data_IF_701821006217
#
_entry.id   IF_701821006217
#
_cell.length_a   1.000
_cell.length_b   1.000
_cell.length_c   1.000
_cell.angle_alpha   90.00
_cell.angle_beta   90.00
_cell.angle_gamma   90.00
#
_symmetry.space_group_name_H-M   'P 1'
#
loop_
_entity.id
_entity.type
_entity.pdbx_description
1 polymer ?
#
# COMPACT_ATOMS: atom_id res chain seq x y z
N UNK A 1 1.15 2.68 17.81
CA UNK A 1 1.78 1.81 17.68
C UNK A 1 2.40 1.57 16.13
N UNK A 2 1.90 1.70 15.18
CA UNK A 2 2.02 1.12 13.67
C UNK A 2 3.36 1.89 13.33
N UNK A 3 3.20 3.34 13.66
CA UNK A 3 4.49 4.86 13.09
C UNK A 3 5.51 4.62 14.14
N UNK A 4 5.23 3.98 15.39
CA UNK A 4 6.05 3.53 16.21
C UNK A 4 7.01 2.29 15.73
N UNK A 5 6.47 1.63 14.89
CA UNK A 5 7.26 0.09 14.86
C UNK A 5 8.13 0.68 12.97
N UNK A 6 7.26 1.60 12.10
CA UNK A 6 8.20 1.78 11.15
C UNK A 6 9.24 2.72 11.34
N UNK A 7 9.04 3.95 12.40
CA UNK A 7 10.61 4.50 12.93
C UNK A 7 11.33 3.07 13.19
N UNK A 8 11.12 2.27 14.13
CA UNK A 8 12.11 1.32 14.48
C UNK A 8 12.59 0.60 12.88
N UNK A 9 12.21 0.19 11.96
CA UNK A 9 12.36 -0.49 10.70
C UNK A 9 13.95 -0.20 10.43
N UNK A 10 14.43 0.96 9.69
CA UNK A 10 15.89 1.20 9.17
C UNK A 10 16.60 1.13 10.62
N UNK A 11 16.06 0.86 11.81
CA UNK A 11 16.94 1.02 12.98
C UNK A 11 17.60 -0.30 13.44
N UNK A 12 16.91 -1.14 12.85
CA UNK A 12 17.24 -2.82 12.88
C UNK A 12 17.75 -3.77 11.63
N UNK A 13 17.97 -4.75 11.95
CA UNK A 13 18.42 -5.70 10.56
C UNK A 13 18.22 -6.69 10.87
N UNK A 14 18.39 -7.86 9.59
CA UNK A 14 18.06 -9.31 10.01
C UNK A 14 17.04 -10.08 10.88
N UNK A 15 16.90 -10.75 11.77
CA UNK A 15 15.68 -11.55 12.07
C UNK A 15 15.24 -10.13 13.02
N UNK A 16 15.91 -9.18 13.42
CA UNK A 16 15.03 -7.99 14.32
C UNK A 16 14.02 -7.30 13.37
N UNK A 17 14.53 -6.95 11.65
CA UNK A 17 13.47 -6.97 11.41
C UNK A 17 12.71 -6.96 10.52
N UNK A 18 12.87 -8.17 10.37
CA UNK A 18 11.66 -9.19 9.67
C UNK A 18 10.83 -8.99 10.76
N UNK A 19 10.60 -9.27 12.24
CA UNK A 19 10.10 -8.99 13.92
C UNK A 19 8.70 -7.53 13.15
N UNK A 20 9.76 -6.77 13.05
CA UNK A 20 9.20 -5.15 12.74
C UNK A 20 8.64 -5.37 11.75
N UNK A 21 8.95 -6.17 10.54
CA UNK A 21 8.16 -6.28 9.40
C UNK A 21 6.43 -6.51 9.58
N UNK A 22 6.84 -8.24 9.99
CA UNK A 22 5.62 -8.28 10.50
C UNK A 22 4.68 -7.63 11.37
N UNK A 23 5.07 -6.59 12.38
CA UNK A 23 4.52 -6.38 13.33
C UNK A 23 3.80 -4.50 12.74
N UNK A 24 4.51 -4.32 11.78
CA UNK A 24 4.29 -3.20 10.86
C UNK A 24 3.11 -3.54 9.78
N UNK A 25 3.01 -4.64 9.16
CA UNK A 25 1.90 -5.32 8.36
C UNK A 25 0.84 -5.13 9.14
N UNK A 26 0.67 -6.41 10.74
CA UNK A 26 -0.37 -6.60 10.81
C UNK A 26 -1.18 -5.58 11.87
N UNK A 27 -0.16 -4.22 12.40
CA UNK A 27 -0.42 -3.30 12.93
C UNK A 27 -1.74 -2.13 11.63
N UNK A 28 -0.89 -2.76 10.76
CA UNK A 28 -1.40 -1.27 9.92
C UNK A 28 -2.69 -2.20 8.90
N UNK A 29 -2.99 -3.49 8.85
CA UNK A 29 -4.35 -4.19 8.51
C UNK A 29 -5.18 -3.84 9.46
N UNK A 30 -4.40 -3.76 11.20
CA UNK A 30 -5.66 -3.96 11.96
C UNK A 30 -6.24 -2.44 12.25
N UNK A 31 -5.20 -1.65 11.72
CA UNK A 31 -5.68 -0.33 12.26
C UNK A 31 -6.86 0.25 11.14
N UNK A 32 -6.14 -0.17 9.82
CA UNK A 32 -7.07 -0.10 8.94
C UNK A 32 -8.81 -0.79 9.08
N UNK A 33 -8.76 -2.07 9.36
CA UNK A 33 -9.79 -2.64 9.61
C UNK A 33 -10.81 -2.43 10.90
N UNK A 34 -10.00 -2.09 12.02
CA UNK A 34 -10.63 -1.13 13.39
C UNK A 34 -11.51 0.30 12.71
N UNK A 35 -10.29 0.97 11.76
CA UNK A 35 -11.39 2.56 11.63
C UNK A 35 -12.14 1.99 10.43
N UNK A 36 -12.45 1.06 9.35
CA UNK A 36 -13.34 0.34 8.35
C UNK A 36 -14.56 -0.06 9.45
N UNK A 37 -14.50 -0.56 10.74
CA UNK A 37 -15.60 -1.11 11.26
C UNK A 37 -15.98 -0.21 11.99
N UNK A 38 -15.41 0.87 12.83
CA UNK A 38 -15.73 1.96 13.49
C UNK A 38 -16.34 2.68 12.39
N UNK A 39 -16.18 3.41 11.25
CA UNK A 39 -16.52 4.08 10.92
C UNK A 39 -17.87 3.79 9.10
N UNK A 40 -17.80 2.59 9.35
CA UNK A 40 -18.42 2.23 7.76
C UNK A 40 -19.14 1.21 8.72
N UNK A 41 -19.42 0.29 9.49
CA UNK A 41 -19.40 -1.16 10.08
C UNK A 41 -18.94 -2.56 9.62
N UNK A 42 -18.60 -3.81 10.82
CA UNK A 42 -18.07 -4.59 10.34
C UNK A 42 -18.46 -5.26 9.28
N UNK A 43 -19.72 -5.20 8.44
CA UNK A 43 -20.14 -5.62 7.08
C UNK A 43 -18.78 -5.07 6.04
N UNK A 44 -18.94 -3.71 5.97
CA UNK A 44 -18.02 -2.92 4.96
C UNK A 44 -16.28 -3.68 5.27
N UNK A 45 -15.93 -3.64 6.46
CA UNK A 45 -14.33 -3.86 7.15
C UNK A 45 -13.81 -5.57 6.14
N UNK A 46 -15.04 -6.35 6.31
CA UNK A 46 -15.29 -7.61 5.96
C UNK A 46 -14.92 -7.93 4.67
N UNK A 47 -16.15 -6.89 3.56
CA UNK A 47 -15.74 -7.06 2.45
C UNK A 47 -14.93 -6.01 1.95
N UNK A 48 -13.85 -5.09 2.47
CA UNK A 48 -12.84 -4.48 2.32
C UNK A 48 -11.85 -5.60 2.14
N UNK A 49 -11.35 -5.88 3.44
CA UNK A 49 -10.17 -7.04 3.86
C UNK A 49 -10.71 -8.17 2.35
N UNK A 50 -11.92 -8.73 2.07
CA UNK A 50 -11.70 -10.16 1.66
C UNK A 50 -11.59 -9.26 0.10
N UNK A 51 -11.78 -8.24 -0.91
CA UNK A 51 -11.82 -7.93 -1.64
C UNK A 51 -10.10 -7.53 -2.15
N UNK A 52 -9.64 -6.64 -0.79
CA UNK A 52 -8.15 -6.13 -1.17
C UNK A 52 -7.54 -7.68 -0.72
N UNK A 53 -7.32 -8.17 0.12
CA UNK A 53 -6.50 -9.15 0.60
C UNK A 53 -6.83 -10.08 -0.53
N UNK A 54 -7.80 -10.82 -1.26
CA UNK A 54 -8.29 -11.87 -1.89
C UNK A 54 -7.72 -11.45 -3.29
N UNK A 55 -7.77 -10.22 -3.85
CA UNK A 55 -7.64 -10.03 -5.19
C UNK A 55 -6.01 -10.34 -4.62
N UNK A 56 -5.64 -9.24 -3.83
CA UNK A 56 -3.90 -9.15 -3.64
C UNK A 56 -3.27 -10.67 -3.70
N UNK A 57 -4.23 -11.71 -2.68
CA UNK A 57 -3.05 -12.81 -2.89
C UNK A 57 -3.38 -14.03 -3.91
N UNK A 58 -4.55 -13.28 -4.97
CA UNK A 58 -4.92 -14.07 -6.18
C UNK A 58 -3.25 -13.61 -7.20
N UNK A 59 -3.23 -12.42 -6.90
CA UNK A 59 -2.42 -11.64 -8.19
C UNK A 59 -0.69 -12.10 -7.63
N UNK A 60 -0.77 -12.54 -6.28
CA UNK A 60 0.60 -12.75 -5.87
C UNK A 60 0.78 -13.96 -6.42
N UNK A 61 -0.53 -15.34 -6.42
CA UNK A 61 0.11 -16.72 -6.69
C UNK A 61 -0.02 -16.74 -7.87
N UNK A 62 -0.27 -16.06 -8.73
CA UNK A 62 -0.52 -16.01 -10.40
C UNK A 62 0.81 -15.62 -10.98
N UNK A 63 1.22 -14.48 -10.01
CA UNK A 63 2.40 -14.05 -10.16
C UNK A 63 3.89 -15.08 -10.17
N UNK A 64 3.63 -15.31 -8.73
CA UNK A 64 4.81 -16.06 -8.32
C UNK A 64 4.64 -17.49 -9.25
N UNK A 65 3.63 -18.05 -9.90
CA UNK A 65 3.69 -19.25 -10.86
C UNK A 65 3.72 -19.10 -12.14
N UNK A 66 3.72 -17.68 -12.96
CA UNK A 66 3.71 -17.36 -14.42
C UNK A 66 4.58 -15.82 -14.33
N UNK A 67 4.85 -15.30 -13.77
CA UNK A 67 5.34 -14.07 -13.95
C UNK A 67 4.72 -12.96 -13.93
N UNK A 68 2.62 -13.33 -14.16
CA UNK A 68 1.74 -12.24 -14.59
C UNK A 68 1.45 -11.76 -13.20
N UNK A 69 0.86 -10.73 -12.76
CA UNK A 69 1.36 -9.42 -14.06
C UNK A 69 2.69 -8.84 -13.56
N UNK A 70 3.50 -9.04 -12.48
CA UNK A 70 4.64 -8.17 -12.02
C UNK A 70 6.03 -8.36 -12.47
N UNK A 71 6.26 -9.65 -13.21
CA UNK A 71 7.53 -10.40 -13.73
C UNK A 71 7.71 -11.34 -13.23
N UNK A 72 8.99 -12.50 -13.71
CA UNK A 72 9.65 -13.31 -13.12
C UNK A 72 10.29 -12.91 -11.50
N UNK A 73 9.67 -13.63 -10.23
CA UNK A 73 10.06 -13.10 -9.10
C UNK A 73 10.21 -14.36 -7.94
N UNK A 74 10.85 -14.20 -7.13
CA UNK A 74 10.27 -15.17 -5.15
C UNK A 74 10.72 -14.52 -4.25
N UNK A 75 9.32 -15.50 -3.05
CA UNK A 75 9.55 -14.77 -1.96
C UNK A 75 10.68 -15.57 -0.94
N UNK A 76 11.14 -15.05 -0.19
CA UNK A 76 12.16 -15.44 0.82
C UNK A 76 10.96 -16.10 1.68
N UNK A 77 10.38 -17.38 1.42
CA UNK A 77 9.57 -17.92 2.31
C UNK A 77 9.26 -17.94 3.69
N UNK A 78 10.85 -18.10 4.23
CA UNK A 78 11.29 -18.33 5.46
C UNK A 78 11.39 -17.58 6.39
N UNK A 79 11.03 -16.30 5.85
CA UNK A 79 11.59 -14.91 6.32
C UNK A 79 10.08 -14.32 7.27
N UNK A 80 9.44 -14.06 6.20
CA UNK A 80 7.58 -13.56 6.91
C UNK A 80 6.71 -14.54 7.37
N UNK A 81 6.52 -15.33 7.40
CA UNK A 81 5.50 -16.52 8.51
C UNK A 81 5.40 -17.54 7.69
N UNK A 82 4.21 -17.72 7.43
CA UNK A 82 3.48 -19.08 6.48
C UNK A 82 3.25 -18.59 5.37
N UNK A 83 3.42 -19.40 4.79
CA UNK A 83 3.34 -19.38 3.31
C UNK A 83 1.95 -20.14 2.38
N UNK A 84 1.54 -19.57 1.81
CA UNK A 84 0.39 -20.55 0.57
C UNK A 84 0.76 -20.39 -0.74
N UNK A 85 1.05 -21.01 -1.60
CA UNK A 85 1.22 -21.37 -2.90
C UNK A 85 2.52 -19.91 -2.82
N UNK A 86 3.70 -20.46 -2.04
CA UNK A 86 5.06 -19.85 -2.40
C UNK A 86 4.74 -18.57 -1.82
N UNK A 87 3.26 -17.40 -1.36
CA UNK A 87 3.11 -16.55 -0.80
C UNK A 87 3.01 -16.68 0.14
N UNK A 88 3.94 -15.37 0.69
CA UNK A 88 3.97 -15.31 2.19
C UNK A 88 2.48 -14.91 2.92
N UNK A 89 1.57 -15.12 4.24
CA UNK A 89 0.15 -14.98 4.43
C UNK A 89 0.59 -13.49 4.60
N UNK A 90 1.66 -12.98 5.18
CA UNK A 90 1.51 -11.58 5.55
C UNK A 90 1.23 -10.65 4.05
N UNK A 91 1.95 -10.83 2.87
CA UNK A 91 1.25 -10.01 1.73
C UNK A 91 0.39 -9.30 1.96
N UNK A 92 -0.59 -10.48 1.42
CA UNK A 92 -2.38 -10.19 1.12
C UNK A 92 -2.81 -9.00 2.26
N UNK A 93 -2.24 -9.05 3.99
CA UNK A 93 -2.84 -8.44 4.99
C UNK A 93 -1.44 -6.76 4.55
N UNK A 94 -0.89 -6.71 3.80
CA UNK A 94 0.15 -5.81 3.31
C UNK A 94 -0.99 -5.13 2.43
N UNK A 95 -1.29 -5.56 1.61
CA UNK A 95 -2.16 -5.19 0.48
C UNK A 95 -3.31 -3.94 1.57
N UNK A 96 -4.18 -4.78 1.80
CA UNK A 96 -5.31 -4.51 3.35
C UNK A 96 -4.69 -3.24 3.68
N UNK A 97 -3.36 -3.10 4.59
CA UNK A 97 -3.28 -2.64 5.11
C UNK A 97 -2.97 -0.75 4.32
N UNK A 98 -1.95 -1.10 3.86
CA UNK A 98 -1.40 -0.23 2.57
C UNK A 98 -2.32 0.51 1.60
N UNK A 99 -3.33 -0.17 0.96
CA UNK A 99 -4.50 0.27 0.02
C UNK A 99 -5.66 0.71 0.51
N UNK A 100 -6.16 0.47 2.40
CA UNK A 100 -6.64 1.56 2.65
C UNK A 100 -6.92 2.86 3.20
N UNK A 101 -5.84 3.47 3.42
CA UNK A 101 -5.52 5.21 3.16
C UNK A 101 -5.29 5.09 1.83
N UNK A 102 -4.90 4.89 0.81
CA UNK A 102 -5.46 4.97 -0.22
C UNK A 102 -6.72 5.25 -0.78
N UNK A 103 -7.22 4.30 -0.72
CA UNK A 103 -8.14 4.30 -1.40
C UNK A 103 -9.22 5.66 -0.54
N UNK A 104 -9.49 5.52 0.62
CA UNK A 104 -9.69 6.92 1.24
C UNK A 104 -9.37 8.12 0.74
N UNK A 105 -8.55 8.18 0.44
CA UNK A 105 -7.58 9.78 0.43
C UNK A 105 -8.08 9.88 -1.41
N UNK A 106 -8.09 8.42 -2.00
CA UNK A 106 -8.50 8.97 -3.29
C UNK A 106 -10.38 9.28 -3.94
N UNK A 107 -11.15 8.79 -2.61
CA UNK A 107 -12.53 8.89 -2.15
C UNK A 107 -12.68 10.76 -1.90
N UNK A 108 -11.52 10.97 -0.95
CA UNK A 108 -12.03 12.84 -0.64
C UNK A 108 -11.43 13.80 -1.59
N UNK A 109 -10.46 13.10 -2.15
CA UNK A 109 -10.17 14.03 -3.58
C UNK A 109 -11.70 14.00 -5.05
N UNK A 110 -11.90 12.62 -4.73
CA UNK A 110 -12.89 12.73 -6.09
C UNK A 110 -14.31 11.81 -5.49
N UNK A 111 -15.09 12.24 -5.80
CA UNK A 111 -16.30 11.39 -5.95
C UNK A 111 -17.08 11.06 -7.63
N UNK A 112 -15.90 11.22 -8.35
CA UNK A 112 -16.34 10.22 -9.17
C UNK A 112 -15.59 9.07 -9.52
N UNK A 113 -16.11 7.87 -9.37
CA UNK A 113 -15.87 6.62 -9.19
C UNK A 113 -14.91 6.05 -10.11
N UNK A 114 -14.53 6.55 -11.73
CA UNK A 114 -13.37 6.35 -12.65
C UNK A 114 -12.15 6.99 -12.34
N UNK A 115 -12.20 8.21 -11.31
CA UNK A 115 -11.31 9.00 -10.77
C UNK A 115 -10.96 8.68 -9.99
N UNK A 116 -11.62 8.21 -8.90
CA UNK A 116 -11.14 7.69 -7.88
C UNK A 116 -10.24 5.84 -7.90
N UNK A 117 -10.80 5.15 -9.06
CA UNK A 117 -10.48 4.54 -8.91
C UNK A 117 -8.88 4.33 -9.80
N UNK A 118 -8.67 5.05 -10.66
CA UNK A 118 -7.58 5.53 -11.12
C UNK A 118 -6.63 6.22 -10.29
N UNK A 119 -7.31 7.53 -9.39
CA UNK A 119 -6.17 7.62 -8.33
C UNK A 119 -5.68 6.93 -7.29
N UNK A 120 -6.73 5.98 -7.06
CA UNK A 120 -6.24 4.24 -5.97
C UNK A 120 -5.20 3.95 -6.76
N UNK A 121 -5.07 3.33 -8.31
CA UNK A 121 -4.27 2.44 -9.05
C UNK A 121 -3.10 3.52 -8.68
N UNK A 122 -2.90 4.90 -9.16
CA UNK A 122 -1.74 5.61 -9.40
C UNK A 122 -1.05 5.94 -7.41
N UNK A 123 -2.16 5.73 -6.21
CA UNK A 123 -1.22 6.13 -5.37
C UNK A 123 -1.21 4.64 -4.34
N UNK A 124 -1.76 3.55 -5.14
CA UNK A 124 -1.01 2.28 -5.04
C UNK A 124 0.86 2.04 -5.70
N UNK A 125 0.55 2.34 -7.12
CA UNK A 125 2.23 2.65 -7.34
C UNK A 125 2.84 3.43 -6.85
N UNK A 126 2.47 4.53 -6.36
CA UNK A 126 3.22 5.26 -5.23
C UNK A 126 3.82 4.78 -4.04
N UNK A 127 3.02 4.20 -3.79
CA UNK A 127 3.29 3.15 -2.30
C UNK A 127 4.56 2.18 -2.69
N UNK A 128 3.82 1.76 -3.86
CA UNK A 128 5.01 0.41 -4.41
C UNK A 128 6.53 0.90 -4.73
N UNK A 129 6.39 2.01 -5.02
CA UNK A 129 7.93 3.14 -5.33
C UNK A 129 9.01 2.65 -4.19
N UNK A 130 8.40 2.85 -2.74
CA UNK A 130 8.91 2.47 -1.73
C UNK A 130 8.79 0.97 -1.06
N UNK A 131 7.89 0.36 -1.22
CA UNK A 131 7.83 -0.99 -0.76
C UNK A 131 8.75 -2.17 -1.43
N UNK A 132 8.59 -1.68 -2.20
CA UNK A 132 9.89 -2.76 -3.27
C UNK A 132 11.01 -2.33 -3.31
N UNK A 133 11.47 -1.35 -3.27
CA UNK A 133 13.13 -1.21 -3.36
C UNK A 133 13.68 -1.29 -2.18
N UNK A 134 12.52 -1.29 -1.06
CA UNK A 134 13.52 -1.46 0.64
C UNK A 134 13.15 -3.22 0.65
N UNK A 135 11.91 -3.86 0.18
CA UNK A 135 12.14 -5.02 0.72
C UNK A 135 13.26 -5.71 -0.23
N UNK A 136 12.81 -5.96 -1.31
CA UNK A 136 14.21 -6.24 -2.25
C UNK A 136 15.76 -5.98 -1.73
N UNK A 137 15.87 -4.88 -1.76
CA UNK A 137 17.48 -4.23 -0.61
C UNK A 137 17.47 -5.35 0.85
N UNK A 138 16.36 -5.84 1.09
CA UNK A 138 16.53 -6.38 2.60
C UNK A 138 16.12 -7.92 1.83
N UNK A 139 16.15 -8.63 1.09
CA UNK A 139 16.09 -9.92 0.75
C UNK A 139 14.75 -10.70 0.71
N UNK A 140 13.53 -10.29 1.01
CA UNK A 140 12.15 -10.38 1.41
C UNK A 140 12.00 -11.01 0.16
N UNK A 141 12.00 -10.69 -1.23
CA UNK A 141 11.74 -11.18 -2.47
C UNK A 141 13.24 -10.58 -3.53
N UNK A 142 13.44 -11.36 -4.61
CA UNK A 142 13.76 -11.11 -5.53
C UNK A 142 13.47 -11.28 -6.86
N UNK A 143 13.43 -10.51 -8.43
CA UNK A 143 13.22 -10.54 -9.55
C UNK A 143 14.21 -11.05 -10.55
N UNK A 144 13.85 -12.47 -11.21
CA UNK A 144 14.52 -13.17 -12.19
C UNK A 144 15.30 -12.11 -13.14
N UNK A 145 14.53 -11.00 -13.57
CA UNK A 145 14.86 -10.12 -14.60
C UNK A 145 15.20 -8.75 -14.26
N UNK A 146 16.01 -8.66 -13.84
CA UNK A 146 16.76 -6.63 -13.42
C UNK A 146 16.55 -6.08 -14.49
N UNK A 147 16.30 -6.13 -15.92
CA UNK A 147 17.51 -5.67 -17.21
C UNK A 147 16.60 -4.32 -17.53
N UNK A 148 15.05 -4.09 -17.13
CA UNK A 148 14.06 -3.38 -17.68
C UNK A 148 13.78 -2.20 -16.40
N UNK A 149 14.27 -1.95 -15.64
CA UNK A 149 14.22 -1.03 -14.31
C UNK A 149 14.31 0.00 -14.37
N UNK A 150 13.15 1.38 -13.66
CA UNK A 150 13.58 2.36 -13.64
C UNK A 150 14.89 3.00 -12.98
N UNK A 151 15.41 4.39 -13.58
CA UNK A 151 17.02 4.76 -13.42
C UNK A 151 16.90 4.83 -12.15
N UNK A 152 18.58 4.02 -11.36
CA UNK A 152 18.08 3.53 -10.31
C UNK A 152 17.78 2.68 -9.44
N UNK A 153 16.69 1.83 -10.05
CA UNK A 153 15.47 1.07 -9.53
C UNK A 153 15.66 -0.61 -10.39
N UNK A 154 17.02 -0.87 -10.66
CA UNK A 154 17.35 -1.87 -11.28
C UNK A 154 16.86 -2.71 -11.38
N UNK A 155 16.77 -3.07 -9.97
CA UNK A 155 16.28 -4.50 -9.78
C UNK A 155 14.99 -5.00 -9.81
N UNK A 156 14.33 -3.99 -9.82
CA UNK A 156 12.67 -4.28 -9.93
C UNK A 156 12.22 -4.03 -11.44
N UNK A 157 11.94 -4.74 -11.69
CA UNK A 157 11.45 -4.42 -13.54
C UNK A 157 10.28 -3.34 -13.38
N UNK A 158 9.87 -2.77 -14.74
CA UNK A 158 8.91 -1.74 -15.03
C UNK A 158 7.46 -2.63 -14.87
N UNK A 159 7.34 -3.85 -15.36
CA UNK A 159 6.49 -4.76 -15.73
C UNK A 159 5.54 -5.01 -13.84
N UNK A 160 6.33 -4.87 -13.10
CA UNK A 160 5.70 -4.99 -12.07
C UNK A 160 4.94 -3.60 -11.65
N UNK A 161 5.50 -2.70 -11.68
CA UNK A 161 4.95 -1.05 -11.26
C UNK A 161 3.51 -1.31 -12.28
N UNK A 162 3.65 -1.28 -13.48
CA UNK A 162 2.14 -1.87 -14.21
C UNK A 162 1.24 -3.13 -13.90
N UNK A 163 1.79 -4.50 -13.75
CA UNK A 163 0.96 -5.09 -12.59
C UNK A 163 0.44 -4.48 -10.99
N UNK A 164 1.08 -4.00 -10.30
CA UNK A 164 0.29 -2.84 -9.16
C UNK A 164 -0.68 -1.72 -9.53
N UNK A 165 -0.33 -1.24 -10.80
CA UNK A 165 -1.21 -0.46 -11.45
C UNK A 165 -2.53 -1.79 -11.68
N UNK A 166 -2.31 -2.05 -12.67
CA UNK A 166 -3.63 -3.12 -13.28
C UNK A 166 -4.67 -3.68 -12.07
N UNK A 167 -3.69 -4.88 -10.90
CA UNK A 167 -4.39 -5.25 -9.32
C UNK A 167 -4.96 -4.19 -8.64
N UNK A 168 -4.55 -2.93 -8.74
CA UNK A 168 -5.26 -1.80 -7.90
C UNK A 168 -6.67 -1.08 -8.56
N UNK A 169 -6.48 -1.05 -10.04
CA UNK A 169 -7.79 -0.75 -10.63
C UNK A 169 -8.69 -1.84 -10.70
N UNK A 170 -8.26 -2.79 -10.53
CA UNK A 170 -9.36 -3.87 -10.36
C UNK A 170 -9.47 -4.27 -8.83
N UNK A 171 -9.00 -3.84 -8.12
CA UNK A 171 -9.24 -3.89 -6.50
C UNK A 171 -10.37 -2.65 -6.26
N UNK A 172 -10.39 -1.59 -7.02
CA UNK A 172 -10.76 -0.25 -6.90
C UNK A 172 -12.14 -0.11 -7.47
N UNK A 173 -12.33 -1.23 -8.99
CA UNK A 173 -13.24 -1.12 -9.58
C UNK A 173 -13.96 -2.22 -8.26
N UNK A 174 -13.85 -3.09 -7.98
CA UNK A 174 -14.66 -4.22 -7.05
C UNK A 174 -15.37 -3.44 -5.72
N UNK A 175 -14.34 -2.60 -5.15
CA UNK A 175 -14.47 -1.87 -3.80
C UNK A 175 -15.38 -1.05 -4.24
N UNK A 176 -15.77 0.06 -5.28
CA UNK A 176 -16.97 0.96 -6.01
C UNK A 176 -17.73 0.28 -5.98
N UNK A 177 -17.72 -0.95 -6.54
CA UNK A 177 -19.13 -1.95 -6.64
C UNK A 177 -19.90 -2.21 -5.02
N UNK A 178 -18.42 -2.80 -3.81
CA UNK A 178 -19.44 -3.10 -2.79
C UNK A 178 -19.75 -1.94 -1.80
N UNK A 179 -18.93 -0.55 -2.02
CA UNK A 179 -19.62 0.38 -1.70
C UNK A 179 -20.79 0.70 -2.06
N UNK A 180 -21.28 0.53 -3.16
CA UNK A 180 -22.99 0.41 -2.96
C UNK A 180 -23.75 -0.39 -2.48
N UNK A 181 -23.35 -1.49 -2.30
CA UNK A 181 -23.91 -2.40 -1.36
C UNK A 181 -24.11 -2.25 -0.02
N UNK A 182 -23.12 -1.33 0.39
CA UNK A 182 -22.35 -1.14 1.60
C UNK A 182 -22.39 0.11 1.71
N UNK A 183 -23.64 0.69 1.96
CA UNK A 183 -23.50 2.37 2.06
C UNK A 183 -22.25 3.17 3.06
N UNK A 184 -21.98 4.04 3.53
CA UNK A 184 -21.98 4.77 4.30
C UNK A 184 -22.61 5.71 5.32
N UNK A 185 -22.13 4.76 6.77
CA UNK A 185 -23.09 5.55 8.20
C UNK A 185 -23.00 6.61 8.33
N UNK A 186 -21.64 7.29 8.26
CA UNK A 186 -20.59 8.12 8.38
C UNK A 186 -20.26 8.79 6.95
N UNK A 187 -20.52 10.46 6.93
CA UNK A 187 -20.14 10.90 5.81
C UNK A 187 -18.98 11.34 5.86
N UNK A 188 -17.81 10.91 5.07
CA UNK A 188 -16.29 11.21 5.28
C UNK A 188 -16.47 12.54 4.45
N UNK A 189 -15.52 13.64 5.05
CA UNK A 189 -15.17 14.99 4.61
C UNK A 189 -13.62 15.51 4.91
N UNK A 190 -12.75 15.61 4.19
CA UNK A 190 -11.72 16.28 4.19
C UNK A 190 -11.72 16.68 5.09
N UNK A 191 -10.78 17.41 6.23
CA UNK A 191 -10.54 17.29 7.72
C UNK A 191 -11.76 17.29 8.56
N UNK A 192 -12.26 16.31 8.35
CA UNK A 192 -13.40 15.80 9.24
C UNK A 192 -12.57 14.31 10.30
N UNK A 193 -12.96 14.41 11.64
CA UNK A 193 -12.23 13.22 12.53
C UNK A 193 -12.50 11.86 11.88
N UNK A 194 -13.83 11.53 10.94
CA UNK A 194 -13.78 10.17 10.88
C UNK A 194 -12.48 9.82 9.84
N UNK A 195 -11.78 10.79 9.07
CA UNK A 195 -10.77 10.51 8.30
C UNK A 195 -9.44 10.95 8.52
N UNK A 196 -9.23 11.50 10.19
CA UNK A 196 -8.36 11.67 10.62
C UNK A 196 -6.87 10.69 10.57
N UNK A 197 -7.00 9.21 10.65
CA UNK A 197 -6.61 8.25 11.01
C UNK A 197 -5.92 7.77 9.95
N UNK A 198 -6.93 7.39 8.45
CA UNK A 198 -6.26 7.31 7.26
C UNK A 198 -5.64 8.14 6.24
N UNK A 199 -5.97 9.62 6.55
CA UNK A 199 -5.13 10.45 6.07
C UNK A 199 -3.96 10.53 6.90
N UNK A 200 -3.53 10.98 7.96
CA UNK A 200 -2.62 11.00 8.95
C UNK A 200 -1.77 9.48 8.79
N UNK A 201 -2.16 8.20 8.48
CA UNK A 201 -1.41 6.94 7.98
C UNK A 201 -0.61 7.39 6.42
N UNK A 202 -1.92 7.83 5.55
CA UNK A 202 -1.35 8.44 4.48
C UNK A 202 -0.24 9.13 3.96
N UNK A 203 -0.26 10.49 4.61
CA UNK A 203 0.75 11.22 4.80
C UNK A 203 1.93 10.92 5.42
N UNK A 204 2.15 9.79 6.38
CA UNK A 204 2.63 9.30 7.68
C UNK A 204 3.25 8.58 6.14
N UNK A 205 2.89 7.45 5.85
CA UNK A 205 3.68 6.63 4.66
C UNK A 205 4.32 7.12 3.47
N UNK A 206 3.72 8.59 2.84
CA UNK A 206 4.31 9.60 2.06
C UNK A 206 5.33 10.51 2.18
N UNK A 207 5.50 10.30 3.54
CA UNK A 207 6.36 11.76 4.25
C UNK A 207 7.43 10.98 4.66
N UNK A 208 7.51 10.40 5.48
CA UNK A 208 7.98 9.44 6.55
C UNK A 208 9.07 8.04 5.67
N UNK A 209 8.14 7.51 4.70
CA UNK A 209 8.66 6.44 3.74
C UNK A 209 10.35 7.43 2.75
N UNK A 210 9.45 8.44 2.39
CA UNK A 210 10.59 9.67 1.57
C UNK A 210 11.88 10.01 2.75
N UNK A 211 11.95 9.76 3.79
CA UNK A 211 12.73 10.16 4.74
C UNK A 211 13.99 9.40 4.75
N UNK A 212 12.82 8.34 5.55
CA UNK A 212 13.62 6.91 5.73
C UNK A 212 14.40 6.61 4.20
N UNK A 213 13.97 6.24 3.32
CA UNK A 213 15.00 6.09 2.46
C UNK A 213 15.85 6.90 1.49
N UNK A 214 16.01 7.90 1.91
CA UNK A 214 16.57 9.31 1.41
C UNK A 214 17.85 9.09 2.56
N UNK A 215 17.19 8.86 3.60
CA UNK A 215 18.25 9.68 4.84
C UNK A 215 19.00 8.51 5.44
N UNK A 216 18.38 6.99 5.96
CA UNK A 216 18.64 5.76 6.64
C UNK A 216 18.76 5.16 6.19
N UNK A 217 17.92 4.62 4.75
CA UNK A 217 17.76 2.96 4.14
C UNK A 217 18.95 3.02 2.97
N UNK A 218 19.33 4.50 2.70
CA UNK A 218 20.42 4.48 1.44
C UNK A 218 19.45 4.29 0.00
N UNK A 219 18.25 4.64 -0.36
CA UNK A 219 17.40 4.10 -1.15
C UNK A 219 16.98 5.65 -1.87
N UNK A 220 17.77 6.72 -2.11
CA UNK A 220 17.52 7.81 -2.52
C UNK A 220 17.06 8.04 -4.06
N UNK A 221 17.22 7.04 -4.71
CA UNK A 221 15.90 7.14 -5.97
C UNK A 221 14.76 6.61 -5.78
N UNK A 222 14.70 5.50 -4.87
CA UNK A 222 12.98 5.15 -4.33
C UNK A 222 12.04 5.90 -3.66
N UNK A 223 13.36 6.94 -3.15
CA UNK A 223 13.05 8.04 -1.93
C UNK A 223 12.18 9.22 -2.83
N UNK A 224 12.96 9.56 -4.43
CA UNK A 224 12.37 10.42 -5.52
C UNK A 224 11.27 9.94 -6.00
N UNK A 225 11.03 8.92 -6.57
CA UNK A 225 10.09 8.30 -7.52
C UNK A 225 8.85 8.03 -6.11
N UNK A 226 9.25 7.69 -4.85
CA UNK A 226 7.85 7.11 -4.02
C UNK A 226 7.56 8.60 -3.86
N UNK A 227 8.01 9.66 -3.30
CA UNK A 227 7.81 11.20 -3.07
C UNK A 227 6.68 11.67 -3.92
N UNK A 228 7.43 11.69 -5.40
CA UNK A 228 6.49 12.19 -6.57
C UNK A 228 5.22 11.34 -6.72
N UNK A 229 5.20 9.49 -6.74
CA UNK A 229 4.16 9.37 -7.32
C UNK A 229 3.02 9.32 -6.06
N UNK A 230 3.45 9.04 -4.62
CA UNK A 230 2.26 9.38 -3.72
C UNK A 230 1.98 10.60 -3.85
N UNK A 231 2.82 11.65 -4.13
CA UNK A 231 2.81 13.12 -4.10
C UNK A 231 1.54 13.45 -4.82
N UNK A 232 0.90 12.80 -6.30
CA UNK A 232 0.11 13.28 -6.66
C UNK A 232 -1.03 12.99 -6.25
N UNK A 233 -1.45 11.99 -5.05
CA UNK A 233 -2.38 12.16 -4.11
C UNK A 233 -2.21 13.22 -3.11
N UNK A 234 -1.18 12.96 -2.49
CA UNK A 234 -0.65 14.14 -1.69
C UNK A 234 -0.65 15.34 -1.42
N UNK A 235 -0.06 16.17 -2.58
CA UNK A 235 -0.06 17.36 -2.62
C UNK A 235 -2.00 17.97 -3.00
N UNK A 236 -2.61 17.18 -4.00
CA UNK A 236 -3.78 17.54 -3.65
C UNK A 236 -4.42 17.37 -2.03
N UNK A 237 -4.01 16.78 -1.36
CA UNK A 237 -5.03 16.30 -0.21
C UNK A 237 -4.64 17.50 0.99
N UNK A 238 -3.11 17.93 0.70
CA UNK A 238 -2.94 19.29 1.33
C UNK A 238 -3.79 20.51 1.03
N UNK A 239 -4.20 20.38 0.35
CA UNK A 239 -4.78 21.82 -0.60
C UNK A 239 -6.09 21.69 -0.11
N UNK A 240 -7.02 20.49 -0.10
CA UNK A 240 -8.03 20.26 0.20
C UNK A 240 -8.29 20.17 2.06
N UNK A 241 -7.15 20.13 2.66
CA UNK A 241 -7.07 20.47 3.92
C UNK A 241 -7.17 21.76 4.50
N UNK A 242 -6.07 22.21 3.69
CA UNK A 242 -5.92 23.66 3.53
C UNK A 242 -7.56 24.80 3.49
N UNK A 243 -7.37 24.27 2.73
CA UNK A 243 -9.15 24.92 2.01
C UNK A 243 -10.37 24.57 3.42
N UNK A 244 -10.32 23.33 3.81
CA UNK A 244 -11.34 22.96 5.15
C UNK A 244 -11.20 23.18 6.21
N UNK A 245 -10.00 23.74 6.35
CA UNK A 245 -9.76 24.87 7.66
C UNK A 245 -10.17 26.30 7.75
N UNK A 246 -10.42 26.66 6.43
CA UNK A 246 -11.21 28.66 6.24
C UNK A 246 -12.31 27.97 6.03
#
# INVERSE_FOLDING_TARGET
MTIVAQIGYPLTAGAARDRVTIAVVLLSAAAALAHATATRGLRYAVGFLVVVSGIGLTAEVIGTATGIPFGCYEYATDRLGPALLEVPLLVPLAWTGGMYPVWVVAGLLSRRTAVRVAATAVGAVGWDLFLDPQMVTDGQWTWCDTRSGLPGLDLIPVTNYLGWFGVALVMGCLLAVWERAAPDPVRMRPGGRAVAVPVAFFLWTWLGSALAHAAFLGLAPSAGYGFAGMGMLGVPLLVALARARR
#
